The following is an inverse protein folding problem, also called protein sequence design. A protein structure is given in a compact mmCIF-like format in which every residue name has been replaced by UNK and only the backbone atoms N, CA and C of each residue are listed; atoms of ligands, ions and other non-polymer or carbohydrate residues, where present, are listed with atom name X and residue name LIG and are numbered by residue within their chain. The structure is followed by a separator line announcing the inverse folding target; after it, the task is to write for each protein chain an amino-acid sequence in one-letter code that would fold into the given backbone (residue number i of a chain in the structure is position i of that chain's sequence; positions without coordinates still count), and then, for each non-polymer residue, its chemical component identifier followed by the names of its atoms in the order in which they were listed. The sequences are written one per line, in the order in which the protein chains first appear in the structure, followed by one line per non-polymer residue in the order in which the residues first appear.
data_IF_466074806482
#
_entry.id   IF_466074806482
#
_cell.length_a   1.000
_cell.length_b   1.000
_cell.length_c   1.000
_cell.angle_alpha   90.00
_cell.angle_beta   90.00
_cell.angle_gamma   90.00
#
_symmetry.space_group_name_H-M   'P 1'
#
loop_
_entity.id
_entity.type
_entity.pdbx_description
1 polymer ?
#
# COMPACT_ATOMS: atom_id res chain seq x y z
N UNK A 1 -12.30 7.17 -16.42
CA UNK A 1 -12.14 7.31 -15.30
C UNK A 1 -10.48 7.12 -15.57
N UNK A 2 -10.23 8.55 -15.58
CA UNK A 2 -8.23 8.96 -15.81
C UNK A 2 -7.98 8.52 -14.22
N UNK A 3 -6.94 7.32 -14.30
CA UNK A 3 -6.20 7.24 -12.56
C UNK A 3 -5.10 8.19 -13.37
N UNK A 4 -5.28 9.15 -12.30
CA UNK A 4 -4.12 10.56 -12.27
C UNK A 4 -3.03 10.17 -11.56
N UNK A 5 -2.17 9.78 -11.88
CA UNK A 5 -1.00 9.39 -10.85
C UNK A 5 -0.66 10.30 -10.43
N UNK A 6 -1.04 10.80 -9.54
CA UNK A 6 -0.94 11.42 -8.13
C UNK A 6 0.59 12.04 -8.23
N UNK A 7 1.69 12.87 -8.95
CA UNK A 7 2.83 12.97 -8.40
C UNK A 7 2.56 13.55 -7.20
N UNK A 8 2.85 12.95 -5.85
CA UNK A 8 3.05 12.70 -4.63
C UNK A 8 4.55 13.82 -4.03
N UNK A 9 4.08 14.99 -4.37
CA UNK A 9 5.54 16.16 -4.01
C UNK A 9 5.35 15.19 -2.54
N UNK A 10 6.96 15.47 -1.95
CA UNK A 10 7.13 14.44 -0.56
C UNK A 10 7.55 15.61 -0.42
N UNK A 11 6.60 15.68 1.03
CA UNK A 11 6.42 17.02 1.81
C UNK A 11 7.68 16.86 2.69
N UNK A 12 8.95 17.97 2.12
CA UNK A 12 10.20 17.96 3.02
C UNK A 12 9.45 18.38 4.50
N UNK A 13 9.77 17.88 5.38
CA UNK A 13 9.40 18.52 6.61
C UNK A 13 10.82 19.55 6.92
N UNK A 14 10.23 20.63 7.31
CA UNK A 14 11.55 21.70 7.71
C UNK A 14 11.84 21.18 8.80
N UNK A 15 13.15 21.29 9.31
CA UNK A 15 13.69 20.78 10.35
C UNK A 15 13.15 22.35 11.40
N UNK A 16 12.89 21.93 12.37
CA UNK A 16 12.44 23.28 13.59
C UNK A 16 14.05 23.78 13.72
N UNK A 17 13.71 24.84 14.29
CA UNK A 17 14.47 25.79 15.13
C UNK A 17 16.07 24.89 15.74
N UNK A 18 17.17 25.08 15.86
CA UNK A 18 17.74 24.21 16.99
C UNK A 18 18.17 22.70 16.36
N UNK A 19 17.26 22.55 15.09
CA UNK A 19 17.47 20.95 14.67
C UNK A 19 19.13 20.74 14.35
N UNK A 20 19.80 19.57 14.75
CA UNK A 20 21.50 19.33 14.39
C UNK A 20 21.18 17.90 14.16
N UNK A 21 22.60 17.77 13.12
CA UNK A 21 22.77 16.50 12.85
C UNK A 21 22.79 14.97 14.10
N UNK A 22 22.13 14.36 14.31
CA UNK A 22 22.51 13.30 15.39
C UNK A 22 24.07 13.24 15.17
N UNK A 23 24.65 12.41 14.17
CA UNK A 23 25.58 12.24 14.19
C UNK A 23 26.75 13.60 14.09
N UNK A 24 26.93 14.50 13.56
CA UNK A 24 27.96 15.20 13.58
C UNK A 24 27.60 16.39 14.34
N UNK A 25 26.63 16.19 14.82
CA UNK A 25 26.15 16.78 15.73
C UNK A 25 26.03 18.70 15.39
N UNK A 26 25.98 18.95 14.28
CA UNK A 26 26.19 20.68 13.55
C UNK A 26 24.17 20.56 13.37
N UNK A 27 24.12 21.79 13.42
CA UNK A 27 22.93 22.66 13.16
C UNK A 27 23.07 23.07 11.75
N UNK A 28 22.03 23.09 10.45
CA UNK A 28 21.65 23.31 9.17
C UNK A 28 22.89 22.85 8.21
N UNK A 29 22.58 23.46 7.34
CA UNK A 29 23.19 22.49 6.02
C UNK A 29 24.60 22.18 6.43
N UNK A 30 25.29 21.43 5.74
CA UNK A 30 26.54 20.61 6.19
C UNK A 30 27.54 21.15 4.79
N UNK A 31 28.92 20.98 4.90
CA UNK A 31 29.61 21.76 3.96
C UNK A 31 29.27 21.48 2.80
N UNK A 32 28.57 20.75 2.20
CA UNK A 32 28.44 20.56 0.97
C UNK A 32 26.80 21.13 1.05
N UNK A 33 26.30 22.21 1.48
CA UNK A 33 25.15 22.50 1.66
C UNK A 33 24.01 21.48 2.06
N UNK A 34 24.43 20.54 1.99
CA UNK A 34 22.97 19.00 2.05
C UNK A 34 22.38 19.61 3.20
N UNK A 35 20.87 19.77 3.20
CA UNK A 35 20.13 20.16 4.39
C UNK A 35 19.99 18.81 5.42
N UNK A 36 19.71 19.11 6.94
CA UNK A 36 18.95 17.97 7.59
C UNK A 36 18.02 17.20 6.72
N UNK A 37 17.59 15.93 6.64
CA UNK A 37 16.60 15.49 6.69
C UNK A 37 16.10 14.91 7.68
N UNK A 38 14.91 14.03 8.14
CA UNK A 38 14.16 13.55 8.62
C UNK A 38 13.34 12.45 7.94
N UNK A 39 13.43 11.37 7.51
CA UNK A 39 12.13 10.88 6.49
C UNK A 39 12.02 9.42 7.22
N UNK A 40 11.64 9.99 8.98
CA UNK A 40 11.39 8.63 9.50
C UNK A 40 10.77 8.84 10.50
N UNK A 41 10.24 8.19 11.54
CA UNK A 41 9.21 8.52 12.58
C UNK A 41 10.01 8.40 14.38
N UNK A 42 10.76 9.36 13.64
CA UNK A 42 11.79 9.80 15.34
C UNK A 42 10.96 11.30 15.73
N UNK A 43 10.49 11.48 16.99
CA UNK A 43 9.88 12.58 17.64
C UNK A 43 10.70 13.44 17.96
N UNK A 44 9.92 14.53 18.36
CA UNK A 44 10.84 15.87 18.50
C UNK A 44 11.61 16.57 17.66
N UNK A 45 12.83 16.85 18.24
CA UNK A 45 13.92 17.46 17.93
C UNK A 45 15.06 16.25 17.43
N UNK A 46 14.88 15.08 17.81
CA UNK A 46 15.46 13.62 17.04
C UNK A 46 15.25 13.35 15.71
N UNK A 47 16.24 12.40 15.32
CA UNK A 47 16.55 11.62 14.11
C UNK A 47 16.48 12.53 12.62
N UNK A 48 16.98 13.96 12.89
CA UNK A 48 17.66 14.38 11.76
C UNK A 48 19.33 14.13 11.30
N UNK A 49 19.44 14.07 10.44
CA UNK A 49 20.92 13.71 9.58
C UNK A 49 20.90 14.42 8.65
N UNK A 50 21.97 14.60 8.26
CA UNK A 50 22.95 14.71 7.10
C UNK A 50 22.42 13.44 5.87
N UNK A 51 22.25 13.52 4.73
CA UNK A 51 22.14 12.08 4.41
C UNK A 51 23.57 11.68 4.06
N UNK A 52 24.67 12.41 3.40
CA UNK A 52 26.23 12.07 3.73
C UNK A 52 26.83 11.10 4.91
N UNK A 53 25.94 11.64 6.18
CA UNK A 53 26.30 11.27 7.61
C UNK A 53 25.51 10.03 8.15
N UNK A 54 24.57 9.83 7.29
CA UNK A 54 24.02 9.00 7.28
C UNK A 54 24.44 6.93 6.22
N UNK A 55 25.04 7.60 5.52
CA UNK A 55 25.74 6.74 4.97
C UNK A 55 27.05 6.53 5.03
N UNK A 56 28.02 7.57 5.82
CA UNK A 56 29.09 6.69 6.17
C UNK A 56 29.11 6.25 7.66
N UNK A 57 27.68 6.10 9.08
CA UNK A 57 27.19 5.54 9.90
C UNK A 57 27.70 4.58 9.31
N UNK A 58 26.14 3.92 7.64
CA UNK A 58 25.73 2.79 7.44
C UNK A 58 27.10 1.91 7.08
N UNK A 59 28.10 2.43 6.12
CA UNK A 59 29.11 2.09 5.87
C UNK A 59 30.10 1.22 6.98
N UNK A 60 29.97 2.40 7.78
CA UNK A 60 30.99 1.99 9.25
C UNK A 60 30.33 0.64 9.68
N UNK A 61 29.12 0.81 9.95
CA UNK A 61 28.73 -0.32 10.61
C UNK A 61 28.27 -1.37 10.16
N UNK A 62 28.81 -1.50 8.57
CA UNK A 62 28.74 -2.53 7.92
C UNK A 62 29.91 -3.27 7.83
N UNK A 63 30.80 -2.44 7.89
CA UNK A 63 32.11 -2.49 7.96
C UNK A 63 32.58 -3.62 9.08
N UNK A 64 32.15 -2.51 10.45
CA UNK A 64 32.51 -3.61 11.82
C UNK A 64 31.40 -4.73 11.81
N UNK A 65 30.17 -4.91 11.38
CA UNK A 65 29.47 -6.21 11.19
C UNK A 65 30.60 -7.68 10.30
N UNK A 66 30.72 -6.45 9.08
CA UNK A 66 32.11 -7.89 8.32
C UNK A 66 32.99 -8.59 8.95
N UNK A 67 33.81 -7.25 9.61
CA UNK A 67 34.98 -7.61 11.02
C UNK A 67 34.62 -8.77 12.10
N UNK A 68 33.11 -8.55 12.41
CA UNK A 68 32.71 -9.79 13.39
C UNK A 68 32.37 -11.18 12.92
N UNK A 69 32.27 -11.22 11.39
CA UNK A 69 32.10 -12.36 10.64
C UNK A 69 30.83 -12.63 10.75
N UNK A 70 29.93 -11.63 10.07
CA UNK A 70 28.38 -11.86 9.88
C UNK A 70 29.02 -12.15 8.74
N UNK A 71 28.52 -13.61 8.93
CA UNK A 71 29.17 -14.28 7.22
C UNK A 71 27.88 -14.76 6.44
N UNK A 72 26.32 -14.71 6.75
CA UNK A 72 25.81 -14.73 6.17
C UNK A 72 24.98 -13.75 5.74
N UNK A 73 24.39 -13.90 4.32
CA UNK A 73 23.54 -12.50 3.98
C UNK A 73 22.23 -12.40 4.42
N UNK A 74 21.74 -13.12 4.86
CA UNK A 74 20.54 -13.17 5.91
C UNK A 74 20.86 -12.07 7.52
N UNK A 75 21.93 -12.31 7.76
CA UNK A 75 22.14 -11.59 9.37
C UNK A 75 22.82 -10.55 8.97
N UNK A 76 23.79 -10.19 8.03
CA UNK A 76 23.77 -8.63 7.04
C UNK A 76 22.50 -7.87 6.83
N UNK A 77 21.53 -8.54 6.21
CA UNK A 77 20.22 -7.78 5.93
C UNK A 77 18.95 -7.90 7.00
N UNK A 78 19.12 -8.67 7.96
CA UNK A 78 18.56 -8.42 9.13
C UNK A 78 18.72 -7.34 10.01
N UNK A 79 20.40 -6.81 9.92
CA UNK A 79 20.63 -5.61 10.46
C UNK A 79 19.88 -4.37 9.79
N UNK A 80 19.45 -4.40 8.48
CA UNK A 80 18.38 -3.45 7.95
C UNK A 80 19.21 -1.91 8.27
N UNK A 81 20.72 -1.96 7.98
CA UNK A 81 21.61 -0.84 8.73
C UNK A 81 21.15 0.61 7.67
N UNK A 82 20.76 0.01 6.41
CA UNK A 82 20.79 1.39 4.84
C UNK A 82 19.35 1.38 5.05
N UNK A 83 18.67 0.60 5.84
CA UNK A 83 17.01 0.62 5.09
C UNK A 83 16.17 1.33 6.55
N UNK A 84 16.84 1.12 7.86
CA UNK A 84 16.02 1.50 8.44
C UNK A 84 16.91 2.60 9.91
N UNK A 85 16.01 3.67 10.03
CA UNK A 85 16.72 4.23 11.31
C UNK A 85 17.64 4.08 12.38
N UNK A 86 18.54 4.78 13.10
CA UNK A 86 19.15 3.60 13.84
C UNK A 86 18.13 4.13 14.86
N UNK A 87 17.76 5.26 15.46
CA UNK A 87 16.77 5.51 16.25
C UNK A 87 15.76 5.14 16.76
N UNK A 88 14.76 5.49 15.59
CA UNK A 88 13.43 4.39 15.79
C UNK A 88 13.39 3.08 14.63
N UNK A 89 14.61 3.00 14.58
CA UNK A 89 14.48 1.72 14.08
C UNK A 89 12.99 1.43 12.60
N UNK A 90 12.45 2.34 12.24
CA UNK A 90 11.59 2.30 11.32
C UNK A 90 12.16 2.39 9.99
N UNK A 91 11.72 2.04 8.87
CA UNK A 91 12.13 2.12 7.63
C UNK A 91 11.97 3.49 6.90
N UNK A 92 13.33 4.15 6.44
CA UNK A 92 13.48 5.23 5.80
C UNK A 92 12.29 6.10 4.95
N UNK A 93 11.92 6.91 4.68
CA UNK A 93 10.80 6.81 3.73
C UNK A 93 11.53 8.25 2.75
N UNK A 94 10.98 8.92 1.38
CA UNK A 94 11.32 10.11 1.11
C UNK A 94 12.01 9.37 0.16
N UNK A 95 13.06 10.24 0.05
CA UNK A 95 14.21 10.49 -1.00
C UNK A 95 15.48 9.58 -0.33
N UNK A 96 15.58 9.65 1.07
CA UNK A 96 16.53 8.80 1.80
C UNK A 96 16.72 7.49 1.28
N UNK A 97 15.59 6.56 1.32
CA UNK A 97 15.69 5.14 0.59
C UNK A 97 16.54 5.01 -0.61
N UNK A 98 16.36 6.44 -1.69
CA UNK A 98 17.13 6.25 -3.00
C UNK A 98 18.50 6.28 -2.57
N UNK A 99 19.03 7.60 -1.78
CA UNK A 99 20.58 8.18 -1.62
C UNK A 99 20.68 6.66 -0.92
N UNK A 100 20.45 6.50 -0.10
CA UNK A 100 20.86 5.05 1.03
C UNK A 100 21.02 4.13 0.32
N UNK A 101 20.01 3.31 -0.90
CA UNK A 101 20.46 2.36 -1.76
C UNK A 101 21.65 2.51 -2.94
N UNK A 102 21.64 3.71 -3.36
CA UNK A 102 22.50 3.89 -4.25
C UNK A 102 23.92 4.04 -3.30
N UNK A 103 24.12 4.53 -2.23
CA UNK A 103 25.09 4.13 -1.40
C UNK A 103 25.70 2.99 -0.97
N UNK A 104 24.59 2.17 -0.68
CA UNK A 104 24.72 0.70 -0.16
C UNK A 104 25.66 -0.43 -1.27
N UNK A 105 24.65 0.43 -2.94
CA UNK A 105 25.55 -0.60 -4.00
C UNK A 105 26.91 -0.43 -4.46
N UNK A 106 27.35 1.23 -4.41
CA UNK A 106 28.63 1.52 -4.33
C UNK A 106 29.52 1.26 -3.36
N UNK A 107 29.00 1.29 -1.74
CA UNK A 107 29.55 0.30 -0.67
C UNK A 107 30.42 -1.13 -0.86
N UNK A 108 29.38 -1.69 -1.79
CA UNK A 108 29.40 -3.00 -1.74
C UNK A 108 30.27 -3.29 -3.14
N UNK A 109 30.36 -2.88 -3.96
CA UNK A 109 30.95 -2.53 -5.30
C UNK A 109 32.56 -2.47 -5.18
N UNK A 110 32.79 -1.58 -4.44
CA UNK A 110 34.14 -1.40 -3.58
C UNK A 110 34.67 -2.05 -2.74
N UNK A 111 34.16 -2.40 -1.50
CA UNK A 111 34.75 -2.94 -0.47
C UNK A 111 34.27 -4.55 -0.53
N UNK A 112 33.15 -5.55 -0.81
CA UNK A 112 32.97 -6.26 -0.92
C UNK A 112 32.41 -6.95 -2.08
N UNK A 113 33.67 -6.80 -3.74
CA UNK A 113 33.49 -7.04 -4.73
C UNK A 113 33.31 -8.89 -4.77
N UNK A 114 33.84 -9.77 -3.70
CA UNK A 114 33.89 -11.27 -4.03
C UNK A 114 33.11 -11.41 -3.14
N UNK A 115 31.75 -10.89 -2.39
CA UNK A 115 30.70 -11.33 -2.07
C UNK A 115 29.44 -11.12 -2.78
N UNK A 116 29.30 -12.23 -3.78
CA UNK A 116 28.65 -11.64 -4.61
C UNK A 116 27.17 -11.88 -4.08
N UNK A 117 26.45 -12.57 -3.04
CA UNK A 117 25.72 -12.41 -2.47
C UNK A 117 25.06 -10.85 -1.90
N UNK A 118 25.67 -10.37 -1.34
CA UNK A 118 25.22 -9.02 -0.67
C UNK A 118 25.55 -8.53 -1.74
N UNK A 119 26.55 -8.21 -2.86
CA UNK A 119 25.89 -7.18 -4.46
C UNK A 119 24.50 -7.52 -4.99
N UNK A 120 24.17 -9.13 -4.66
CA UNK A 120 22.84 -9.34 -5.64
C UNK A 120 21.74 -8.74 -4.50
N UNK A 121 21.78 -8.57 -3.21
CA UNK A 121 20.93 -7.96 -2.22
C UNK A 121 20.47 -6.49 -2.20
N UNK A 122 21.94 -5.49 -2.57
CA UNK A 122 22.11 -4.44 -2.87
C UNK A 122 21.26 -3.79 -4.03
N UNK A 123 22.01 -4.68 -4.98
CA UNK A 123 20.80 -5.08 -6.21
C UNK A 123 19.56 -4.75 -6.19
N UNK A 124 19.07 -5.87 -5.64
CA UNK A 124 17.70 -6.04 -5.13
C UNK A 124 17.00 -5.01 -4.24
N UNK A 125 17.22 -4.20 -3.37
CA UNK A 125 17.00 -2.89 -2.54
C UNK A 125 17.02 -2.21 -3.76
N UNK A 126 17.95 -1.74 -4.50
CA UNK A 126 18.11 -0.50 -5.69
C UNK A 126 16.84 -0.63 -6.84
N UNK A 127 16.61 -1.79 -7.18
CA UNK A 127 15.58 -2.16 -7.98
C UNK A 127 14.03 -1.61 -7.19
N UNK A 128 13.74 -1.77 -6.40
CA UNK A 128 13.07 -1.39 -5.47
C UNK A 128 12.32 -0.39 -5.80
N UNK A 129 13.50 0.81 -5.24
CA UNK A 129 13.52 2.11 -5.15
C UNK A 129 13.28 2.96 -6.70
N UNK A 130 13.41 2.29 -7.25
CA UNK A 130 13.28 2.94 -8.83
C UNK A 130 11.86 2.93 -9.37
N UNK A 131 11.77 3.80 -9.98
CA UNK A 131 10.50 4.12 -10.74
C UNK A 131 10.79 3.97 -11.92
N UNK A 132 10.41 2.66 -12.49
CA UNK A 132 10.44 2.18 -14.04
C UNK A 132 9.76 2.85 -14.95
N UNK A 133 8.49 3.45 -14.70
CA UNK A 133 8.07 4.57 -15.07
C UNK A 133 8.99 5.85 -15.83
N UNK A 134 9.82 6.48 -15.31
CA UNK A 134 10.50 7.51 -15.40
C UNK A 134 12.39 6.89 -16.08
N UNK A 135 12.11 7.55 -17.39
CA UNK A 135 13.71 6.97 -18.48
C UNK A 135 14.72 6.92 -17.51
N UNK A 136 14.91 7.19 -16.51
CA UNK A 136 16.59 7.18 -15.73
C UNK A 136 16.70 6.11 -15.12
N UNK A 137 15.12 6.32 -14.27
CA UNK A 137 15.02 4.61 -13.16
C UNK A 137 14.79 3.55 -14.21
N UNK A 138 14.17 4.02 -15.42
CA UNK A 138 14.18 2.15 -16.28
C UNK A 138 15.51 2.13 -16.56
N UNK A 139 16.60 3.29 -17.20
CA UNK A 139 17.71 2.44 -17.56
C UNK A 139 18.54 1.80 -16.55
N UNK A 140 18.53 2.30 -15.31
CA UNK A 140 19.43 2.05 -14.12
C UNK A 140 18.85 0.70 -13.66
N UNK A 141 17.29 0.39 -14.03
CA UNK A 141 16.60 -1.03 -13.66
C UNK A 141 16.98 -1.62 -14.49
N UNK A 142 16.96 -1.06 -15.99
CA UNK A 142 17.62 -2.45 -16.95
C UNK A 142 19.13 -2.99 -16.69
N UNK A 143 19.43 -2.11 -16.48
CA UNK A 143 21.21 -2.83 -16.64
C UNK A 143 21.25 -3.64 -15.14
N UNK A 144 20.58 -3.14 -13.62
CA UNK A 144 20.43 -3.71 -12.63
C UNK A 144 19.91 -5.26 -12.48
N UNK A 145 18.98 -5.25 -13.66
CA UNK A 145 18.01 -6.51 -13.78
C UNK A 145 19.23 -7.38 -14.59
N UNK A 146 20.30 -6.90 -15.65
CA UNK A 146 21.17 -7.59 -16.13
C UNK A 146 22.21 -8.21 -15.73
N UNK A 147 23.08 -7.16 -14.55
CA UNK A 147 24.45 -7.46 -13.61
C UNK A 147 23.30 -8.73 -12.89
N UNK A 148 22.21 -8.66 -12.46
CA UNK A 148 21.71 -9.71 -11.29
C UNK A 148 21.72 -10.89 -11.77
N UNK A 149 21.30 -11.14 -13.26
CA UNK A 149 21.08 -12.24 -14.26
C UNK A 149 22.27 -12.95 -14.19
N UNK A 150 23.57 -11.86 -14.83
CA UNK A 150 24.85 -12.47 -14.50
C UNK A 150 25.74 -13.13 -13.30
N UNK A 151 25.11 -12.20 -12.26
CA UNK A 151 25.52 -13.19 -10.90
C UNK A 151 24.95 -14.02 -10.95
N UNK A 152 23.65 -14.47 -11.53
CA UNK A 152 23.20 -15.36 -10.75
C UNK A 152 23.56 -16.97 -11.31
N UNK A 153 24.03 -16.59 -12.70
CA UNK A 153 24.42 -17.40 -13.71
C UNK A 153 26.14 -17.98 -13.18
N UNK A 154 26.45 -16.58 -12.85
CA UNK A 154 28.07 -17.21 -11.95
C UNK A 154 28.29 -18.18 -10.64
N UNK A 155 26.95 -17.33 -9.79
CA UNK A 155 26.69 -18.44 -8.29
C UNK A 155 26.52 -20.08 -8.64
N UNK A 156 25.50 -19.72 -9.68
CA UNK A 156 25.18 -21.28 -10.43
C UNK A 156 26.35 -22.22 -10.76
N UNK A 157 27.37 -21.55 -11.64
CA UNK A 157 28.45 -22.24 -12.09
C UNK A 157 29.63 -22.27 -10.87
N UNK A 158 29.87 -21.52 -9.63
CA UNK A 158 30.36 -21.34 -9.06
C UNK A 158 29.74 -22.73 -7.66
N UNK A 159 28.67 -22.90 -7.74
CA UNK A 159 27.86 -24.27 -6.97
C UNK A 159 27.54 -22.98 -5.21
N UNK A 160 27.26 -21.90 -5.60
CA UNK A 160 27.53 -21.54 -4.40
C UNK A 160 26.43 -21.38 -3.24
N UNK A 161 26.28 -21.82 -2.22
CA UNK A 161 25.31 -21.92 -1.34
C UNK A 161 24.39 -20.91 -0.71
N UNK A 162 25.08 -19.66 -1.09
CA UNK A 162 24.01 -18.71 -0.42
C UNK A 162 23.06 -18.23 -1.62
N UNK A 163 22.93 -19.05 -2.50
CA UNK A 163 21.77 -18.97 -3.65
C UNK A 163 20.65 -20.07 -3.57
N UNK A 164 20.31 -19.97 -1.96
CA UNK A 164 19.25 -20.92 -1.57
C UNK A 164 18.22 -20.54 -2.52
N UNK A 165 17.64 -21.33 -3.03
CA UNK A 165 15.96 -21.42 -3.40
C UNK A 165 15.03 -20.62 -4.00
N UNK A 166 15.27 -20.21 -2.21
CA UNK A 166 13.98 -19.46 -2.33
C UNK A 166 14.63 -17.96 -2.47
N UNK A 167 16.17 -17.46 -2.13
CA UNK A 167 16.58 -16.42 -2.62
C UNK A 167 16.57 -16.28 -4.42
N UNK A 168 16.56 -17.21 -4.77
CA UNK A 168 16.83 -17.39 -6.56
C UNK A 168 15.56 -16.99 -7.11
N UNK A 169 13.86 -17.96 -6.45
CA UNK A 169 12.70 -17.39 -6.68
C UNK A 169 12.71 -15.83 -6.43
N UNK A 170 13.17 -15.20 -5.62
CA UNK A 170 13.00 -13.94 -5.43
C UNK A 170 13.29 -12.89 -5.86
N UNK A 171 14.37 -13.09 -6.28
CA UNK A 171 15.59 -12.09 -7.46
C UNK A 171 14.51 -12.62 -8.45
N UNK A 172 14.16 -13.55 -9.07
CA UNK A 172 13.76 -13.47 -10.66
C UNK A 172 11.75 -13.06 -10.30
N UNK A 173 11.40 -12.86 -9.50
CA UNK A 173 10.32 -12.28 -8.84
C UNK A 173 10.12 -10.57 -9.26
N UNK A 174 11.39 -10.21 -8.66
CA UNK A 174 11.49 -8.59 -8.07
C UNK A 174 11.85 -8.17 -9.66
N UNK A 175 12.81 -8.89 -10.30
CA UNK A 175 13.19 -8.64 -11.97
C UNK A 175 11.78 -8.48 -12.75
N UNK A 176 10.94 -9.66 -12.38
CA UNK A 176 9.71 -9.65 -12.78
C UNK A 176 8.22 -8.30 -12.56
N UNK A 177 8.51 -7.99 -11.51
CA UNK A 177 7.59 -7.13 -11.64
C UNK A 177 8.28 -5.54 -11.78
N UNK A 178 9.93 -5.73 -11.78
CA UNK A 178 10.53 -4.16 -11.87
C UNK A 178 9.68 -4.00 -13.74
N UNK A 179 10.02 -5.25 -14.28
CA UNK A 179 9.76 -5.13 -15.63
C UNK A 179 8.49 -5.14 -15.90
N UNK A 180 7.52 -5.67 -15.03
CA UNK A 180 5.67 -5.22 -15.15
C UNK A 180 5.61 -3.82 -14.97
N UNK A 181 6.48 -2.99 -14.39
CA UNK A 181 6.37 -0.99 -13.82
C UNK A 181 6.60 -0.71 -15.00
N UNK A 182 7.44 -1.04 -15.71
CA UNK A 182 8.03 -0.53 -17.15
C UNK A 182 7.20 -0.43 -18.13
N UNK A 183 6.34 -1.24 -18.50
CA UNK A 183 4.66 -1.61 -18.94
C UNK A 183 4.95 -1.43 -20.51
N UNK A 184 6.09 -1.46 -21.01
CA UNK A 184 6.39 -2.01 -22.54
C UNK A 184 5.85 -3.43 -22.89
N UNK A 185 5.81 -3.40 -24.17
CA UNK A 185 5.34 -4.72 -25.03
C UNK A 185 6.30 -5.76 -24.25
N UNK A 186 7.78 -5.41 -24.30
CA UNK A 186 8.83 -6.10 -24.59
C UNK A 186 9.26 -6.53 -23.09
N UNK A 187 8.81 -5.26 -21.62
CA UNK A 187 9.23 -5.58 -20.72
C UNK A 187 8.27 -6.45 -20.07
N UNK A 188 6.95 -5.96 -20.26
CA UNK A 188 6.01 -7.36 -19.66
C UNK A 188 6.42 -8.55 -20.09
N UNK A 189 6.92 -9.16 -21.66
CA UNK A 189 7.59 -10.53 -22.29
C UNK A 189 8.48 -10.67 -21.12
N UNK A 190 9.90 -9.97 -20.98
CA UNK A 190 10.58 -10.36 -20.08
C UNK A 190 10.37 -10.68 -18.63
N UNK A 191 9.11 -9.61 -18.36
CA UNK A 191 8.52 -9.74 -16.54
C UNK A 191 7.94 -11.01 -16.59
N UNK A 192 6.97 -11.68 -17.73
CA UNK A 192 6.34 -13.18 -17.50
C UNK A 192 7.64 -14.25 -17.11
N UNK A 193 8.51 -13.87 -18.45
CA UNK A 193 9.31 -14.85 -18.08
C UNK A 193 9.93 -15.27 -16.24
N UNK A 194 10.43 -14.22 -15.79
CA UNK A 194 11.25 -13.90 -14.91
C UNK A 194 9.98 -14.63 -13.60
N UNK A 195 9.03 -14.28 -13.67
CA UNK A 195 7.52 -14.32 -12.87
C UNK A 195 7.36 -16.29 -13.02
N UNK A 196 7.76 -16.60 -14.44
CA UNK A 196 7.26 -18.11 -14.62
C UNK A 196 8.81 -18.81 -13.84
N UNK A 197 9.85 -18.85 -14.03
CA UNK A 197 10.91 -18.88 -13.35
C UNK A 197 10.55 -19.19 -11.85
N UNK A 198 10.10 -17.92 -11.62
CA UNK A 198 10.46 -18.06 -9.73
C UNK A 198 8.87 -18.40 -9.10
N UNK A 199 7.73 -18.74 -10.18
CA UNK A 199 6.74 -19.28 -9.89
C UNK A 199 6.94 -21.20 -9.83
N UNK A 200 7.76 -21.53 -10.66
CA UNK A 200 8.19 -22.94 -11.23
C UNK A 200 9.17 -23.41 -9.87
N UNK A 201 10.25 -22.75 -9.49
CA UNK A 201 10.94 -22.68 -8.41
C UNK A 201 10.19 -22.87 -7.00
N UNK A 202 9.37 -21.90 -6.88
CA UNK A 202 8.72 -22.50 -5.31
C UNK A 202 7.71 -23.24 -5.31
N UNK A 203 7.31 -23.71 -6.88
CA UNK A 203 6.42 -24.73 -6.72
C UNK A 203 7.55 -26.36 -6.67
N UNK A 204 8.31 -26.52 -7.49
CA UNK A 204 9.28 -27.51 -7.17
C UNK A 204 10.02 -27.68 -6.13
N UNK A 205 10.12 -26.94 -5.10
CA UNK A 205 10.81 -26.59 -4.31
C UNK A 205 10.27 -26.05 -2.95
N UNK A 206 9.30 -25.64 -3.16
CA UNK A 206 8.39 -25.24 -1.93
C UNK A 206 7.71 -25.86 -0.99
N UNK A 207 7.59 -25.99 0.01
CA UNK A 207 6.73 -26.95 0.72
C UNK A 207 5.18 -26.02 1.09
N UNK A 208 4.44 -26.27 1.65
CA UNK A 208 2.65 -25.85 1.98
C UNK A 208 3.35 -24.19 2.47
N UNK A 209 3.88 -24.32 2.99
CA UNK A 209 4.56 -22.63 3.58
C UNK A 209 5.15 -21.59 2.85
N UNK A 210 5.46 -22.44 1.73
CA UNK A 210 5.06 -20.82 0.52
C UNK A 210 4.06 -21.08 -0.38
N UNK A 211 3.27 -21.02 -0.43
CA UNK A 211 1.68 -21.44 -1.15
C UNK A 211 0.91 -19.86 -1.05
N UNK A 212 1.37 -19.31 -0.26
CA UNK A 212 0.95 -17.71 -0.87
C UNK A 212 1.85 -17.04 -1.52
N UNK A 213 3.21 -17.56 -1.52
CA UNK A 213 3.73 -16.70 -2.68
C UNK A 213 3.58 -17.20 -3.79
N UNK A 214 3.13 -18.51 -4.05
CA UNK A 214 2.98 -19.29 -5.58
C UNK A 214 1.67 -18.74 -5.78
N UNK A 215 0.66 -18.08 -5.27
CA UNK A 215 -0.79 -17.24 -5.39
C UNK A 215 -0.17 -15.81 -5.80
N UNK A 216 0.61 -15.47 -5.25
CA UNK A 216 1.13 -14.06 -5.45
C UNK A 216 1.77 -13.84 -6.68
N UNK A 217 2.55 -14.87 -7.10
CA UNK A 217 3.68 -14.94 -8.38
C UNK A 217 2.57 -15.22 -9.48
N UNK A 218 1.16 -16.55 -9.20
CA UNK A 218 0.18 -16.18 -9.90
C UNK A 218 -0.38 -14.98 -9.97
N UNK A 219 -0.94 -14.75 -9.83
CA UNK A 219 -1.44 -13.09 -9.90
C UNK A 219 -0.99 -12.28 -10.69
N UNK A 220 0.47 -11.94 -10.42
CA UNK A 220 1.29 -11.06 -11.25
C UNK A 220 1.46 -11.71 -12.75
N UNK A 221 1.67 -12.97 -12.56
CA UNK A 221 1.39 -13.52 -13.87
C UNK A 221 0.52 -13.10 -14.68
N UNK A 222 -1.34 -13.40 -14.25
CA UNK A 222 -2.27 -13.33 -14.89
C UNK A 222 -2.50 -11.49 -15.49
N UNK A 223 -1.86 -10.61 -14.51
CA UNK A 223 -1.62 -9.36 -14.39
C UNK A 223 -1.22 -9.29 -15.63
N UNK A 224 0.17 -9.45 -15.86
CA UNK A 224 1.07 -9.50 -17.56
C UNK A 224 0.50 -10.05 -18.35
N UNK A 225 -0.43 -11.24 -18.21
CA UNK A 225 -0.42 -11.77 -19.70
C UNK A 225 -2.37 -11.21 -20.11
N UNK A 226 -2.90 -10.42 -19.21
CA UNK A 226 -4.12 -9.58 -19.63
C UNK A 226 -3.28 -8.22 -20.00
N UNK A 227 -2.46 -8.06 -19.38
CA UNK A 227 -1.55 -6.40 -20.24
C UNK A 227 -1.51 -7.03 -21.88
N UNK A 228 -0.31 -7.75 -22.25
CA UNK A 228 0.21 -8.20 -23.16
C UNK A 228 -1.07 -8.58 -24.54
N UNK A 229 -1.77 -9.10 -23.84
CA UNK A 229 -3.19 -8.95 -24.71
C UNK A 229 -3.92 -8.53 -24.87
N UNK A 230 -3.94 -7.17 -24.38
CA UNK A 230 -4.73 -5.57 -24.78
C UNK A 230 -6.12 -6.45 -23.94
N UNK A 231 -6.36 -7.08 -23.16
CA UNK A 231 -7.65 -7.64 -22.66
C UNK A 231 -7.74 -6.34 -21.98
N UNK A 232 -9.24 -5.99 -21.93
CA UNK A 232 -9.12 -4.96 -20.67
C UNK A 232 -9.16 -5.91 -19.49
N UNK A 233 -8.44 -5.93 -18.36
CA UNK A 233 -8.79 -7.06 -17.33
C UNK A 233 -10.25 -7.05 -16.72
N UNK A 234 -10.77 -8.11 -16.42
CA UNK A 234 -11.61 -7.91 -15.56
C UNK A 234 -12.29 -7.28 -14.96
N UNK A 235 -13.25 -6.15 -14.69
CA UNK A 235 -12.71 -5.59 -13.51
C UNK A 235 -12.29 -5.54 -12.32
N UNK A 236 -10.86 -5.02 -12.66
CA UNK A 236 -9.59 -5.24 -11.61
C UNK A 236 -10.21 -5.19 -10.34
N UNK A 237 -11.14 -4.39 -9.99
CA UNK A 237 -11.71 -4.79 -8.61
C UNK A 237 -11.31 -5.69 -7.74
N UNK A 238 -11.85 -6.98 -8.05
CA UNK A 238 -12.23 -8.09 -7.20
C UNK A 238 -10.91 -8.92 -7.45
N UNK A 239 -10.01 -9.56 -8.43
CA UNK A 239 -9.33 -10.09 -8.31
C UNK A 239 -8.12 -10.05 -8.00
N UNK A 240 -7.66 -8.26 -8.15
CA UNK A 240 -6.50 -8.11 -7.28
C UNK A 240 -6.78 -7.91 -5.59
N UNK A 241 -8.64 -7.72 -4.96
CA UNK A 241 -8.41 -7.88 -3.72
C UNK A 241 -8.36 -9.05 -3.16
N UNK A 242 -8.35 -10.24 -4.24
CA UNK A 242 -8.00 -12.12 -3.30
C UNK A 242 -7.06 -11.46 -3.40
N UNK A 243 -6.15 -11.29 -4.04
CA UNK A 243 -4.58 -11.10 -4.03
C UNK A 243 -4.08 -9.83 -2.55
N UNK A 244 -4.51 -9.24 -2.54
CA UNK A 244 -4.21 -8.54 -1.50
C UNK A 244 -4.62 -8.31 -0.20
N UNK A 245 -5.93 -9.23 -0.01
CA UNK A 245 -6.62 -9.89 1.33
C UNK A 245 -5.43 -10.85 1.90
N UNK A 246 -4.81 -12.13 0.63
CA UNK A 246 -4.16 -13.04 1.09
C UNK A 246 -2.96 -12.54 1.68
N UNK A 247 -1.99 -11.58 0.90
CA UNK A 247 -0.70 -11.40 1.04
C UNK A 247 -0.94 -10.69 2.38
N UNK A 248 -2.22 -9.74 3.10
CA UNK A 248 -2.14 -9.10 4.34
C UNK A 248 -2.33 -9.82 5.48
N UNK A 249 -3.41 -11.36 4.92
CA UNK A 249 -2.88 -12.35 6.13
C UNK A 249 -2.33 -12.75 6.18
N UNK A 250 -1.14 -13.13 5.13
CA UNK A 250 0.17 -13.91 5.16
C UNK A 250 0.73 -13.12 6.47
N UNK A 251 1.35 -11.54 5.98
CA UNK A 251 1.64 -10.72 6.69
C UNK A 251 1.29 -10.68 8.17
N UNK A 252 -0.25 -10.68 8.42
CA UNK A 252 -0.99 -10.82 9.84
C UNK A 252 -0.49 -11.98 10.43
N UNK A 253 -0.19 -13.25 10.09
CA UNK A 253 0.16 -14.41 10.48
C UNK A 253 1.62 -14.52 10.97
N UNK A 254 2.42 -14.03 9.96
CA UNK A 254 3.79 -14.30 10.11
C UNK A 254 4.54 -13.43 10.47
N UNK A 255 4.49 -12.09 11.21
CA UNK A 255 4.32 -10.72 11.53
C UNK A 255 4.38 -9.90 12.66
N UNK A 256 2.76 -10.32 12.63
CA UNK A 256 1.58 -9.81 13.37
C UNK A 256 1.30 -8.53 12.40
N UNK A 257 0.35 -7.96 13.50
CA UNK A 257 -0.03 -6.72 13.15
C UNK A 257 0.01 -5.22 13.31
N UNK A 258 1.10 -5.27 14.06
CA UNK A 258 2.05 -4.13 14.77
C UNK A 258 2.93 -4.02 13.50
N UNK A 259 3.75 -4.99 12.63
CA UNK A 259 4.89 -4.81 11.53
C UNK A 259 4.33 -3.67 10.61
N UNK A 260 5.14 -3.07 10.41
CA UNK A 260 5.51 -1.90 9.92
C UNK A 260 4.64 -2.43 8.12
N UNK A 261 5.51 -3.88 7.38
CA UNK A 261 4.61 -4.11 5.82
C UNK A 261 3.36 -4.72 6.44
N UNK A 262 2.54 -4.81 7.69
CA UNK A 262 1.71 -5.52 7.87
C UNK A 262 0.59 -4.57 7.94
N UNK A 263 0.94 -3.03 8.77
CA UNK A 263 0.14 -2.14 8.28
C UNK A 263 -0.01 -1.33 6.84
N UNK A 264 0.97 -1.48 6.22
CA UNK A 264 1.35 -0.62 5.21
C UNK A 264 0.54 -1.62 3.97
N UNK A 265 0.43 -3.01 3.84
CA UNK A 265 -0.57 -3.71 3.30
C UNK A 265 -1.66 -3.39 3.92
N UNK A 266 -2.24 -3.93 5.11
CA UNK A 266 -3.64 -3.26 5.57
C UNK A 266 -4.33 -2.23 4.71
N UNK A 267 -3.25 -0.63 4.97
CA UNK A 267 -3.97 0.38 4.03
C UNK A 267 -3.85 -0.05 2.63
N UNK A 268 -3.11 -0.37 2.14
CA UNK A 268 -3.09 -0.92 0.34
C UNK A 268 -4.59 -1.94 0.71
N UNK A 269 -4.82 -2.71 0.98
CA UNK A 269 -5.68 -3.45 1.03
C UNK A 269 -7.36 -2.50 1.53
N UNK A 270 -7.01 -1.67 2.24
CA UNK A 270 -8.50 -0.92 2.53
C UNK A 270 -8.69 -0.14 1.41
N UNK A 271 -7.65 0.87 1.10
CA UNK A 271 -8.21 1.64 -0.32
C UNK A 271 -8.29 0.50 -1.57
N UNK A 272 -8.01 -0.29 -1.33
CA UNK A 272 -8.91 -1.61 -2.78
C UNK A 272 -9.94 -2.24 -2.75
N UNK A 273 -10.40 -2.28 -1.13
CA UNK A 273 -11.56 -2.64 -0.51
C UNK A 273 -12.51 -1.48 -0.64
N UNK A 274 -12.02 0.00 -0.83
CA UNK A 274 -12.87 1.11 -1.11
C UNK A 274 -13.30 1.26 -2.70
N UNK A 275 -12.28 0.73 -3.32
CA UNK A 275 -12.47 1.06 -4.85
C UNK A 275 -13.57 0.07 -5.52
N UNK A 276 -13.11 -1.57 -4.64
CA UNK A 276 -14.09 -2.32 -5.31
C UNK A 276 -15.45 -2.31 -4.34
N UNK A 277 -15.78 -1.08 -3.74
CA UNK A 277 -17.15 -0.86 -2.71
C UNK A 277 -17.55 -2.23 -1.55
N UNK A 278 -16.88 -2.37 -1.10
CA UNK A 278 -16.55 -3.09 -0.15
C UNK A 278 -16.74 -2.15 1.17
N UNK A 279 -16.91 -1.23 1.65
CA UNK A 279 -16.59 -0.03 2.09
C UNK A 279 -16.68 -0.44 3.98
N UNK A 280 -17.79 -0.84 3.97
CA UNK A 280 -18.06 -1.52 5.69
C UNK A 280 -16.57 -1.96 5.84
N UNK A 281 -15.86 -3.27 5.24
CA UNK A 281 -14.84 -3.86 5.49
C UNK A 281 -13.27 -3.27 5.61
N UNK A 282 -13.73 -1.58 4.28
CA UNK A 282 -12.33 -0.92 4.04
C UNK A 282 -12.65 -0.47 5.45
N UNK A 283 -13.49 0.43 5.93
CA UNK A 283 -13.85 1.13 7.27
C UNK A 283 -13.38 0.14 8.87
N UNK A 284 -13.95 -0.91 8.39
CA UNK A 284 -13.58 -1.62 10.04
C UNK A 284 -11.87 -1.81 10.01
N UNK A 285 -11.19 -1.89 8.91
CA UNK A 285 -9.96 -1.89 8.80
C UNK A 285 -9.04 -0.88 9.20
N UNK A 286 -9.79 0.26 8.62
CA UNK A 286 -9.22 1.62 8.57
C UNK A 286 -9.24 1.92 9.94
N UNK A 287 -10.12 1.79 11.43
CA UNK A 287 -10.54 2.17 12.26
C UNK A 287 -9.43 1.31 13.58
N UNK A 288 -8.82 0.30 12.88
CA UNK A 288 -8.04 -0.69 13.09
C UNK A 288 -6.57 -0.23 13.13
N UNK A 289 -6.76 0.22 11.77
CA UNK A 289 -5.01 0.40 11.14
C UNK A 289 -4.57 2.34 11.78
N UNK A 290 -5.51 2.84 11.45
CA UNK A 290 -5.58 4.24 12.28
C UNK A 290 -4.55 3.82 13.82
N UNK A 291 -5.63 3.06 14.60
CA UNK A 291 -4.82 2.90 15.83
C UNK A 291 -3.64 2.36 16.00
N UNK A 292 -3.78 1.30 15.22
CA UNK A 292 -2.11 0.65 15.25
C UNK A 292 -0.78 1.50 15.05
N UNK A 293 -1.24 2.10 13.63
CA UNK A 293 -0.81 3.02 13.16
C UNK A 293 -0.06 3.96 14.11
N UNK A 294 -0.80 4.75 14.46
CA UNK A 294 -0.38 6.00 15.41
C UNK A 294 0.24 5.43 16.65
N UNK A 295 0.07 4.34 17.04
CA UNK A 295 0.99 3.84 18.46
C UNK A 295 2.28 3.39 18.01
N UNK A 296 2.20 2.51 16.60
CA UNK A 296 3.73 2.18 16.16
C UNK A 296 4.64 3.06 15.37
N UNK A 297 3.90 4.52 14.55
CA UNK A 297 4.45 5.07 13.89
C UNK A 297 4.47 6.38 14.74
N UNK A 298 3.55 6.82 15.62
CA UNK A 298 2.97 8.39 15.84
C UNK A 298 1.62 8.71 14.65
N UNK A 299 0.99 10.01 15.30
CA UNK A 299 0.11 10.79 14.42
C UNK A 299 0.83 11.21 13.07
N UNK A 300 1.79 11.92 13.22
CA UNK A 300 2.27 12.54 12.18
C UNK A 300 3.01 11.64 10.85
N UNK A 301 3.42 10.27 11.22
CA UNK A 301 3.77 9.59 10.10
C UNK A 301 3.12 9.68 8.26
N UNK A 302 3.69 9.66 7.75
CA UNK A 302 3.10 8.82 6.70
C UNK A 302 1.89 8.02 6.47
N UNK A 303 2.54 7.36 6.87
CA UNK A 303 1.69 5.62 7.03
C UNK A 303 0.18 5.89 7.93
N UNK A 304 0.58 6.59 8.83
CA UNK A 304 -0.68 6.81 9.73
C UNK A 304 -1.75 7.92 8.89
N UNK A 305 -0.67 8.99 8.24
CA UNK A 305 -1.77 10.50 7.65
C UNK A 305 -2.60 9.55 6.26
N UNK A 306 -2.04 8.61 5.90
CA UNK A 306 -2.73 7.90 4.38
C UNK A 306 -3.72 7.24 5.21
N UNK A 307 -3.97 6.12 6.61
CA UNK A 307 -4.68 5.64 6.84
C UNK A 307 -5.77 6.24 7.10
N UNK A 308 -5.28 8.02 8.12
CA UNK A 308 -6.45 8.47 8.30
C UNK A 308 -7.41 9.33 7.39
N UNK A 309 -6.47 9.87 6.60
CA UNK A 309 -6.81 9.79 4.95
C UNK A 309 -8.05 8.94 4.50
N UNK A 310 -7.37 7.83 4.44
CA UNK A 310 -8.50 6.83 3.85
C UNK A 310 -10.23 6.64 4.54
N UNK A 311 -9.88 7.04 6.04
CA UNK A 311 -10.80 6.73 6.95
C UNK A 311 -11.94 8.14 7.20
N UNK A 312 -10.93 9.00 6.95
CA UNK A 312 -12.10 10.40 6.76
C UNK A 312 -12.34 10.45 5.11
N UNK A 313 -12.26 10.13 4.27
CA UNK A 313 -12.76 9.40 2.98
C UNK A 313 -14.03 9.18 3.22
N UNK A 314 -14.27 7.53 3.60
CA UNK A 314 -15.05 6.42 3.91
C UNK A 314 -16.33 7.49 4.58
N UNK A 315 -15.57 8.38 5.64
CA UNK A 315 -17.16 8.98 6.55
C UNK A 315 -17.97 9.71 5.98
N UNK A 316 -17.23 10.37 4.64
CA UNK A 316 -18.01 11.55 3.99
C UNK A 316 -19.48 10.89 3.52
N UNK A 317 -19.86 9.63 3.22
CA UNK A 317 -21.04 8.92 3.36
C UNK A 317 -21.88 9.53 2.18
N UNK A 318 -21.18 9.81 0.65
CA UNK A 318 -21.33 10.51 -0.46
C UNK A 318 -22.65 10.09 -1.28
N UNK A 319 -23.27 10.80 -0.96
CA UNK A 319 -24.98 11.05 -2.10
C UNK A 319 -24.80 11.99 -2.90
N UNK A 320 -26.05 11.42 -4.03
CA UNK A 320 -26.20 12.34 -4.87
C UNK A 320 -28.29 12.97 -4.45
N UNK A 321 -28.38 14.29 -4.90
CA UNK A 321 -29.53 14.73 -4.86
C UNK A 321 -30.02 15.05 -6.42
N UNK A 322 -31.72 14.33 -6.45
CA UNK A 322 -32.09 14.41 -7.70
C UNK A 322 -31.67 14.06 -8.83
N UNK A 323 -31.24 14.80 -10.03
CA UNK A 323 -30.16 14.44 -11.09
C UNK A 323 -29.22 15.39 -11.21
N UNK A 324 -28.71 15.49 -10.29
CA UNK A 324 -27.25 16.51 -10.14
C UNK A 324 -26.08 15.40 -10.47
N UNK A 325 -25.11 15.65 -11.07
CA UNK A 325 -24.24 15.13 -10.96
C UNK A 325 -23.04 14.99 -9.89
N UNK A 326 -22.83 16.48 -9.27
CA UNK A 326 -22.01 16.78 -7.63
C UNK A 326 -22.49 15.51 -6.86
N UNK A 327 -21.56 15.01 -5.89
CA UNK A 327 -21.87 14.41 -4.45
C UNK A 327 -21.78 15.16 -3.20
N UNK A 328 -22.81 14.97 -2.56
CA UNK A 328 -23.02 15.95 -1.42
C UNK A 328 -22.99 14.76 -0.06
N UNK A 329 -21.73 15.30 1.00
CA UNK A 329 -22.07 14.60 2.17
C UNK A 329 -23.05 14.47 2.85
N UNK A 330 -23.35 13.18 3.44
CA UNK A 330 -24.74 12.87 4.21
C UNK A 330 -24.35 12.78 5.61
N UNK A 331 -25.01 13.82 6.31
CA UNK A 331 -24.69 13.95 7.50
C UNK A 331 -25.28 12.92 8.58
N UNK A 332 -26.60 13.09 8.75
CA UNK A 332 -27.80 12.44 9.53
C UNK A 332 -29.25 12.22 8.80
N UNK A 333 -29.88 11.38 9.29
CA UNK A 333 -31.73 11.39 8.89
C UNK A 333 -31.97 12.37 10.03
N UNK A 334 -33.24 13.15 9.48
CA UNK A 334 -34.14 13.69 10.69
C UNK A 334 -35.58 13.38 10.23
N UNK A 335 -36.73 13.58 11.17
CA UNK A 335 -38.26 13.81 10.89
C UNK A 335 -38.20 11.75 10.40
N UNK A 336 -37.83 10.93 11.57
CA UNK A 336 -37.89 9.37 11.39
C UNK A 336 -37.73 9.45 10.49
N UNK A 337 -36.70 9.81 9.10
CA UNK A 337 -35.59 8.90 8.04
C UNK A 337 -36.49 10.08 7.14
N UNK A 338 -38.02 10.37 6.72
CA UNK A 338 -38.48 11.24 5.88
C UNK A 338 -37.53 12.33 5.34
N UNK A 339 -36.51 12.95 6.30
CA UNK A 339 -35.24 14.06 5.36
C UNK A 339 -34.41 13.87 5.91
N UNK A 340 -32.96 14.24 5.06
CA UNK A 340 -31.82 13.72 5.61
C UNK A 340 -31.15 15.39 5.22
N UNK A 341 -30.17 15.48 6.28
CA UNK A 341 -29.46 16.41 6.26
C UNK A 341 -28.39 16.45 5.39
N UNK A 342 -27.59 17.42 4.18
CA UNK A 342 -26.80 17.07 3.41
C UNK A 342 -25.76 18.34 3.53
N UNK A 343 -24.62 18.23 3.66
CA UNK A 343 -23.72 19.17 2.63
C UNK A 343 -22.72 19.44 1.91
N UNK A 344 -22.67 20.33 1.03
CA UNK A 344 -21.96 20.37 -0.14
C UNK A 344 -22.09 21.50 -1.25
N UNK A 345 -22.14 21.24 -2.28
CA UNK A 345 -21.16 20.28 -2.72
C UNK A 345 -20.02 19.41 -2.33
N UNK A 346 -19.40 18.18 -2.40
CA UNK A 346 -18.26 17.90 -2.23
C UNK A 346 -17.19 18.11 -3.38
N UNK A 347 -16.19 18.34 -2.66
CA UNK A 347 -14.87 18.74 -4.21
C UNK A 347 -14.76 17.48 -4.56
N UNK A 348 -14.03 17.20 -5.75
CA UNK A 348 -13.20 16.28 -6.40
C UNK A 348 -11.95 16.27 -5.35
N UNK A 349 -11.53 17.09 -4.39
CA UNK A 349 -10.02 16.84 -4.08
C UNK A 349 -10.59 17.51 -2.59
N UNK A 350 -10.63 16.35 -1.42
CA UNK A 350 -10.16 16.46 -0.27
C UNK A 350 -8.70 16.28 0.08
N UNK A 351 -8.62 17.23 1.32
CA UNK A 351 -9.00 17.83 2.24
C UNK A 351 -10.04 19.57 1.94
N UNK A 352 -11.09 19.21 3.10
CA UNK A 352 -12.18 20.32 3.17
C UNK A 352 -11.78 21.22 4.06
N UNK A 353 -12.12 22.55 3.35
CA UNK A 353 -12.00 23.61 4.82
C UNK A 353 -13.63 23.69 5.03
N UNK A 354 -14.35 23.24 6.23
CA UNK A 354 -15.39 22.71 6.26
C UNK A 354 -16.01 24.22 6.68
N UNK A 355 -15.64 25.42 6.69
CA UNK A 355 -16.63 26.90 6.75
C UNK A 355 -17.24 27.08 5.49
N UNK A 356 -17.02 26.58 4.10
CA UNK A 356 -17.39 27.05 3.16
C UNK A 356 -18.71 26.38 2.52
N UNK A 357 -19.12 25.52 3.16
CA UNK A 357 -19.82 24.37 2.85
C UNK A 357 -21.14 24.76 3.20
N UNK A 358 -22.54 25.07 2.48
CA UNK A 358 -24.02 25.28 3.20
C UNK A 358 -23.91 23.54 3.21
N UNK A 359 -25.12 23.69 4.63
CA UNK A 359 -26.15 22.29 4.96
C UNK A 359 -27.18 22.68 4.89
N UNK A 360 -28.05 21.98 4.19
CA UNK A 360 -29.51 21.98 4.14
C UNK A 360 -29.95 20.80 4.32
N UNK A 361 -31.59 20.67 4.33
CA UNK A 361 -32.15 19.29 4.62
C UNK A 361 -33.27 18.83 3.04
N UNK A 362 -32.87 17.71 2.97
CA UNK A 362 -33.28 17.26 1.37
C UNK A 362 -34.79 16.06 1.63
N UNK A 363 -35.65 15.68 1.39
CA UNK A 363 -36.64 14.81 1.53
C UNK A 363 -35.38 13.14 1.16
N UNK A 364 -35.36 12.45 1.59
CA UNK A 364 -35.02 10.69 1.65
C UNK A 364 -34.87 10.47 0.47
N UNK A 365 -36.37 10.95 -0.06
CA UNK A 365 -37.22 9.85 -1.87
C UNK A 365 -36.00 10.75 -2.91
N UNK A 366 -35.75 12.22 -2.35
CA UNK A 366 -34.72 12.61 -2.81
C UNK A 366 -33.19 12.53 -3.64
N UNK A 367 -32.69 11.51 -2.72
CA UNK A 367 -31.38 11.23 -2.78
C UNK A 367 -31.32 10.13 -3.09
N UNK A 368 -30.23 9.82 -3.78
CA UNK A 368 -29.16 8.65 -4.80
C UNK A 368 -28.00 8.33 -4.20
N UNK A 369 -28.05 6.92 -3.29
CA UNK A 369 -26.79 6.37 -2.77
C UNK A 369 -25.27 6.27 -4.28
N UNK A 370 -24.10 6.72 -3.57
CA UNK A 370 -23.33 6.00 -4.60
C UNK A 370 -22.60 4.89 -4.07
N UNK A 371 -21.94 4.09 -5.17
CA UNK A 371 -21.74 2.96 -5.40
C UNK A 371 -20.47 2.62 -4.15
N UNK A 372 -20.82 1.98 -3.14
CA UNK A 372 -19.97 1.70 -1.68
C UNK A 372 -20.99 2.41 -0.93
N UNK A 373 -21.85 3.21 -0.84
CA UNK A 373 -22.21 3.41 0.74
C UNK A 373 -23.21 2.61 1.33
N UNK A 374 -22.63 2.38 2.29
CA UNK A 374 -23.36 1.96 3.55
C UNK A 374 -24.56 1.70 4.17
N UNK A 375 -25.64 0.53 3.79
CA UNK A 375 -26.49 1.27 3.93
C UNK A 375 -27.39 -0.30 5.16
N UNK A 376 -28.20 0.37 6.10
CA UNK A 376 -29.46 -0.70 6.39
C UNK A 376 -30.84 -1.10 5.92
N UNK A 377 -31.00 -2.10 5.52
CA UNK A 377 -32.27 -2.35 5.25
C UNK A 377 -33.11 -2.18 6.16
N UNK A 378 -34.60 -1.17 5.34
CA UNK A 378 -35.68 -1.17 6.38
C UNK A 378 -37.06 -1.56 5.42
N UNK A 379 -38.20 -1.54 6.30
CA UNK A 379 -39.53 -1.42 5.66
C UNK A 379 -39.68 -2.43 5.11
N UNK A 380 -38.83 -3.75 4.84
CA UNK A 380 -39.27 -4.67 3.79
C UNK A 380 -39.80 -5.68 4.39
N UNK A 381 -41.28 -5.79 3.84
CA UNK A 381 -42.41 -6.77 4.35
C UNK A 381 -42.00 -8.13 3.54
N UNK A 382 -41.91 -8.51 2.42
CA UNK A 382 -41.82 -9.55 2.45
C UNK A 382 -40.74 -10.38 2.50
N UNK A 383 -39.22 -9.61 2.99
CA UNK A 383 -38.03 -10.17 3.49
C UNK A 383 -37.98 -9.48 4.90
N UNK A 384 -38.85 -9.44 5.72
CA UNK A 384 -39.11 -8.69 7.14
C UNK A 384 -37.43 -9.18 7.83
N UNK A 385 -37.03 -10.29 7.80
CA UNK A 385 -36.31 -10.61 8.36
C UNK A 385 -34.80 -10.39 7.98
N UNK A 386 -34.83 -9.44 6.89
CA UNK A 386 -33.34 -8.91 6.51
C UNK A 386 -33.59 -7.33 6.71
N UNK A 387 -34.32 -6.91 7.71
CA UNK A 387 -34.50 -5.87 8.52
C UNK A 387 -33.87 -5.36 9.41
N UNK A 388 -32.74 -4.38 9.36
CA UNK A 388 -31.45 -3.92 10.35
C UNK A 388 -30.75 -4.59 9.92
N UNK A 389 -30.35 -5.30 9.23
CA UNK A 389 -29.09 -5.68 8.20
C UNK A 389 -28.40 -4.64 7.47
N UNK A 390 -27.08 -4.99 7.46
CA UNK A 390 -26.51 -3.82 6.66
C UNK A 390 -25.82 -4.37 5.66
N UNK A 391 -25.38 -2.74 4.66
CA UNK A 391 -24.39 -4.06 3.86
C UNK A 391 -24.60 -2.50 2.57
N UNK A 392 -23.41 -3.31 1.99
CA UNK A 392 -22.55 -1.72 0.75
C UNK A 392 -23.25 -2.28 -0.38
N UNK A 393 -23.99 -0.51 -1.25
CA UNK A 393 -24.60 -0.40 -2.37
C UNK A 393 -23.48 -0.82 -3.23
N UNK A 394 -23.37 -2.08 -4.19
CA UNK A 394 -23.13 -2.32 -5.46
C UNK A 394 -23.19 -2.21 -6.55
N UNK A 395 -24.17 -1.91 -7.31
CA UNK A 395 -24.93 -1.90 -7.64
C UNK A 395 -26.34 -0.89 -8.31
N UNK A 396 -26.84 -0.02 -8.80
CA UNK A 396 -27.60 0.24 -9.37
C UNK A 396 -28.40 -0.06 -10.80
N UNK A 397 -29.80 -0.58 -10.43
CA UNK A 397 -30.46 -1.04 -11.80
C UNK A 397 -31.64 -0.12 -12.10
N UNK A 398 -31.23 0.94 -13.07
CA UNK A 398 -32.07 2.37 -13.58
C UNK A 398 -33.45 1.36 -14.01
N UNK A 399 -33.48 0.51 -14.69
CA UNK A 399 -34.47 -0.23 -15.59
C UNK A 399 -35.82 -0.69 -13.98
N UNK A 400 -35.04 -1.16 -13.02
CA UNK A 400 -36.37 -1.62 -11.83
C UNK A 400 -36.40 -0.53 -10.62
N UNK A 401 -35.15 0.78 -10.35
CA UNK A 401 -35.15 1.50 -10.13
C UNK A 401 -34.89 0.94 -8.24
N UNK A 402 -33.72 -0.53 -8.42
CA UNK A 402 -33.65 -1.17 -7.38
C UNK A 402 -32.04 -1.06 -7.18
N UNK A 403 -31.38 -0.75 -6.20
CA UNK A 403 -29.93 -1.15 -5.54
C UNK A 403 -29.59 -3.13 -5.15
N UNK A 404 -28.69 -3.30 -5.86
CA UNK A 404 -27.62 -4.61 -4.92
C UNK A 404 -27.21 -4.45 -3.86
N UNK A 405 -27.72 -4.69 -3.04
CA UNK A 405 -26.80 -4.19 -1.75
C UNK A 405 -26.44 -5.85 -1.28
N UNK A 406 -24.87 -5.46 -0.98
CA UNK A 406 -23.99 -6.62 -0.78
C UNK A 406 -23.93 -6.82 0.94
N UNK A 407 -25.20 -7.53 1.54
CA UNK A 407 -24.71 -7.92 2.90
C UNK A 407 -23.53 -7.81 3.66
N UNK A 408 -23.13 -7.27 4.72
CA UNK A 408 -21.84 -7.72 5.72
C UNK A 408 -21.75 -9.17 6.56
N UNK A 409 -22.76 -9.86 6.07
CA UNK A 409 -22.86 -11.09 6.62
C UNK A 409 -22.73 -12.01 5.24
N UNK A 410 -21.68 -12.67 5.12
CA UNK A 410 -20.95 -13.31 3.24
C UNK A 410 -22.06 -14.78 3.55
N UNK A 411 -22.48 -15.33 4.16
CA UNK A 411 -23.79 -16.31 4.12
C UNK A 411 -24.88 -16.04 3.41
N UNK A 412 -25.40 -14.42 3.32
CA UNK A 412 -26.61 -13.87 2.57
C UNK A 412 -25.94 -13.20 1.21
N UNK A 413 -26.91 -13.95 0.37
CA UNK A 413 -27.24 -13.47 -1.34
C UNK A 413 -27.46 -12.12 -1.29
N UNK A 414 -26.43 -11.40 -2.25
CA UNK A 414 -27.03 -9.96 -2.49
C UNK A 414 -28.76 -9.70 -2.90
N UNK A 415 -29.12 -7.95 -2.26
CA UNK A 415 -30.50 -8.26 -2.59
C UNK A 415 -30.35 -7.00 -3.28
N UNK A 416 -31.97 -7.01 -4.14
CA UNK A 416 -32.37 -6.32 -4.79
C UNK A 416 -33.71 -5.33 -4.24
N UNK A 417 -33.09 -3.68 -3.54
CA UNK A 417 -33.79 -3.22 -2.87
C UNK A 417 -34.11 -2.21 -3.12
N UNK A 418 -35.15 -1.09 -3.28
CA UNK A 418 -35.91 -0.26 -3.63
C UNK A 418 -35.13 0.91 -2.69
N UNK A 419 -35.11 2.17 -3.40
CA UNK A 419 -34.37 3.27 -2.49
C UNK A 419 -35.11 3.74 -1.35
N UNK A 420 -36.67 3.49 -1.35
CA UNK A 420 -37.13 3.42 -0.26
C UNK A 420 -37.03 2.89 1.22
N UNK A 421 -36.65 1.19 0.73
CA UNK A 421 -36.06 0.30 2.05
C UNK A 421 -34.77 0.60 2.39
N UNK A 422 -34.10 1.66 2.18
CA UNK A 422 -32.42 2.18 2.35
C UNK A 422 -32.39 3.30 3.28
N UNK A 423 -31.23 2.82 4.25
CA UNK A 423 -30.98 4.23 4.92
C UNK A 423 -29.51 3.69 5.02
N UNK A 424 -29.03 5.18 4.69
CA UNK A 424 -27.87 5.21 4.84
C UNK A 424 -26.88 5.26 6.65
N UNK A 425 -25.93 4.49 6.71
CA UNK A 425 -25.43 3.76 7.83
C UNK A 425 -24.15 4.87 7.83
N UNK A 426 -24.67 5.89 9.13
CA UNK A 426 -23.52 7.05 9.18
C UNK A 426 -22.20 6.59 10.36
N UNK A 427 -22.78 5.86 11.28
CA UNK A 427 -21.69 5.25 12.28
C UNK A 427 -21.99 3.17 11.88
N UNK A 428 -21.05 3.11 11.44
CA UNK A 428 -20.88 1.53 11.74
C UNK A 428 -20.88 0.92 12.85
N UNK A 429 -22.33 0.03 13.52
CA UNK A 429 -21.87 -0.64 14.58
C UNK A 429 -20.31 -1.38 14.19
N UNK A 430 -20.39 -1.62 15.76
CA UNK A 430 -18.70 -2.56 16.19
C UNK A 430 -19.63 -4.26 15.51
N UNK A 431 -18.87 -4.98 15.01
CA UNK A 431 -19.53 -6.29 14.43
C UNK A 431 -19.76 -7.52 15.27
N UNK A 432 -20.80 -7.37 15.42
CA UNK A 432 -21.93 -8.59 16.46
C UNK A 432 -21.26 -9.34 16.66
N UNK A 433 -20.17 -10.20 15.91
CA UNK A 433 -19.73 -11.38 16.53
C UNK A 433 -17.85 -11.21 16.63
N UNK A 434 -16.81 -10.02 17.44
CA UNK A 434 -15.75 -9.88 17.34
C UNK A 434 -15.26 -11.04 18.40
N UNK A 435 -15.84 -11.85 19.96
CA UNK A 435 -15.63 -12.89 20.64
C UNK A 435 -15.45 -13.98 20.20
#
# INVERSE_FOLDING_TARGET
MSSASQSTSVVSITPPDGASCWLCLEEGPDDSGAPLVRDCSCRGHSGFAHLPCLIQYAESKSRDLAERGALTLREFFQEKIFEQCPNCKQTFQGNIPYGMTTAQLAFFEREFKDVQSWQMGALMKRIHVLDGRKDVDRIEGEEICTKMLSLIDEMKKNSDPSLDVLALATIYQEIGIFYYRVDTKQSLKKGKRCLEISRDIVITFGGRELQCLVEAIKNNLANVEARLSGVSIPNEKESDLSSIRARYNCLLQAVGQNDIRTIEMGTLLASKLFNAYHTIEASRLLDRLVIISCRVHGSDHKQTKIAESWRQRLQLRCAFIGSEQQPYQALRYEDDGDSCIVQGPVPKNVPRNDDDCQTFSVPSVEISFSLGTPVMLHGLKKAAHLNGEIGDVREYCKLSGRCVVHLEDKDLKPVKVKHENLRIVFDLPDPKNLD
#
